data_IF_148090353803
#
_entry.id   IF_148090353803
#
_cell.length_a   1.000
_cell.length_b   1.000
_cell.length_c   1.000
_cell.angle_alpha   90.00
_cell.angle_beta   90.00
_cell.angle_gamma   90.00
#
_symmetry.space_group_name_H-M   'P 1'
#
loop_
_entity.id
_entity.type
_entity.pdbx_description
1 polymer ?
#
# COMPACT_ATOMS: atom_id res chain seq x y z
N UNK A 1 -37.86 4.90 -54.42
CA UNK A 1 -36.34 6.34 -55.04
C UNK A 1 -35.11 4.76 -54.93
N UNK A 2 -34.26 4.80 -56.44
CA UNK A 2 -33.20 3.80 -55.33
C UNK A 2 -31.82 4.80 -55.27
N UNK A 3 -31.00 4.50 -54.90
CA UNK A 3 -29.72 5.36 -54.66
C UNK A 3 -28.86 4.43 -55.11
N UNK A 4 -27.37 4.67 -55.76
CA UNK A 4 -26.28 3.92 -55.88
C UNK A 4 -25.60 3.72 -54.75
N UNK A 5 -25.10 2.53 -54.80
CA UNK A 5 -23.80 2.26 -53.23
C UNK A 5 -23.20 2.92 -53.58
N UNK A 6 -22.10 3.68 -52.20
CA UNK A 6 -20.84 4.23 -52.49
C UNK A 6 -19.90 3.51 -53.05
N UNK A 7 -19.95 2.82 -52.70
CA UNK A 7 -18.60 1.61 -52.89
C UNK A 7 -18.68 0.18 -54.44
N UNK A 8 -19.77 -0.13 -54.66
CA UNK A 8 -19.80 -0.96 -55.57
C UNK A 8 -20.99 -0.61 -56.91
N UNK A 9 -21.86 0.91 -56.84
CA UNK A 9 -22.56 0.98 -57.55
C UNK A 9 -24.08 0.74 -57.96
N UNK A 10 -23.71 -0.46 -57.24
CA UNK A 10 -25.21 -1.46 -56.93
C UNK A 10 -26.41 -0.34 -56.49
N UNK A 11 -27.36 -0.12 -57.06
CA UNK A 11 -28.82 0.55 -57.04
C UNK A 11 -29.42 -0.22 -55.34
N UNK A 12 -30.00 0.48 -54.70
CA UNK A 12 -30.28 0.39 -53.20
C UNK A 12 -31.29 0.83 -53.45
N UNK A 13 -32.61 -0.45 -52.65
CA UNK A 13 -33.94 0.55 -52.37
C UNK A 13 -33.76 0.95 -50.83
N UNK A 14 -34.35 2.07 -50.66
CA UNK A 14 -33.80 2.88 -49.65
C UNK A 14 -34.99 3.32 -48.71
N UNK A 15 -35.30 3.11 -47.53
CA UNK A 15 -36.19 2.97 -46.67
C UNK A 15 -34.99 4.26 -45.75
N UNK A 16 -34.47 4.29 -45.62
CA UNK A 16 -33.55 5.16 -44.62
C UNK A 16 -32.68 5.17 -45.04
N UNK A 17 -31.74 6.17 -44.95
CA UNK A 17 -30.12 6.96 -45.35
C UNK A 17 -29.08 5.78 -45.76
N UNK A 18 -29.44 4.94 -46.22
CA UNK A 18 -28.56 3.72 -46.65
C UNK A 18 -27.41 4.42 -47.66
N UNK A 19 -26.16 4.27 -47.78
CA UNK A 19 -25.59 5.02 -48.25
C UNK A 19 -24.83 3.27 -49.14
N UNK A 20 -25.02 2.40 -48.53
CA UNK A 20 -24.29 0.65 -48.88
C UNK A 20 -25.06 -0.03 -49.00
N UNK A 21 -24.87 -1.30 -49.77
CA UNK A 21 -25.77 -2.21 -50.06
C UNK A 21 -25.13 -3.49 -49.24
N UNK A 22 -24.56 -3.82 -48.93
CA UNK A 22 -23.91 -4.51 -47.77
C UNK A 22 -23.37 -4.51 -46.99
N UNK A 23 -23.15 -5.02 -46.15
CA UNK A 23 -22.03 -5.51 -44.88
C UNK A 23 -20.19 -5.83 -45.43
N UNK A 24 -19.89 -6.30 -46.58
CA UNK A 24 -19.00 -5.78 -47.08
C UNK A 24 -18.55 -4.45 -47.81
N UNK A 25 -19.36 -3.98 -48.40
CA UNK A 25 -19.66 -2.55 -48.92
C UNK A 25 -19.21 -1.55 -47.39
N UNK A 26 -19.66 -1.47 -46.66
CA UNK A 26 -19.98 -0.94 -45.23
C UNK A 26 -18.50 -0.63 -44.83
N UNK A 27 -18.01 -2.32 -44.58
CA UNK A 27 -16.44 -2.30 -43.86
C UNK A 27 -15.53 -1.59 -45.03
N UNK A 28 -16.06 -1.56 -46.26
CA UNK A 28 -14.58 -0.54 -47.34
C UNK A 28 -15.12 0.44 -47.06
N UNK A 29 -16.34 0.95 -46.76
CA UNK A 29 -16.73 2.47 -46.96
C UNK A 29 -15.93 2.96 -45.45
N UNK A 30 -16.20 2.38 -44.55
CA UNK A 30 -16.10 2.79 -43.00
C UNK A 30 -14.06 2.54 -43.27
N UNK A 31 -13.32 1.90 -43.88
CA UNK A 31 -11.86 2.03 -44.22
C UNK A 31 -11.88 2.96 -45.10
N UNK A 32 -12.22 3.65 -46.59
CA UNK A 32 -11.83 4.39 -46.90
C UNK A 32 -12.28 6.14 -45.99
N UNK A 33 -13.43 6.26 -45.30
CA UNK A 33 -13.59 7.12 -44.29
C UNK A 33 -12.42 7.57 -43.40
N UNK A 34 -11.66 6.03 -43.02
CA UNK A 34 -10.61 6.49 -42.03
C UNK A 34 -9.56 6.56 -42.34
N UNK A 35 -9.01 6.45 -43.85
CA UNK A 35 -8.04 6.70 -44.67
C UNK A 35 -8.13 8.81 -45.54
N UNK A 36 -9.14 9.39 -45.07
CA UNK A 36 -9.31 10.33 -45.79
C UNK A 36 -9.23 11.57 -44.34
N UNK A 37 -8.64 12.60 -45.00
CA UNK A 37 -7.95 13.74 -44.53
C UNK A 37 -9.31 14.65 -43.39
N UNK A 38 -10.37 14.02 -43.87
CA UNK A 38 -11.90 14.43 -43.20
C UNK A 38 -12.35 13.31 -42.18
N UNK A 39 -11.96 12.84 -41.54
CA UNK A 39 -12.13 11.72 -40.55
C UNK A 39 -12.10 13.01 -39.40
N UNK A 40 -13.34 13.27 -38.47
CA UNK A 40 -13.45 14.06 -37.22
C UNK A 40 -12.65 13.82 -36.33
N UNK A 41 -12.28 12.53 -35.98
CA UNK A 41 -11.04 11.82 -35.15
C UNK A 41 -9.35 12.21 -35.76
N UNK A 42 -9.33 12.52 -36.43
CA UNK A 42 -8.34 13.02 -37.41
C UNK A 42 -8.14 14.95 -37.68
N UNK A 43 -8.21 15.35 -35.76
CA UNK A 43 -7.90 16.67 -36.11
C UNK A 43 -6.59 16.75 -36.17
N UNK A 44 -6.34 17.86 -36.78
CA UNK A 44 -4.40 17.75 -37.69
C UNK A 44 -3.66 18.72 -36.13
N UNK A 45 -4.04 18.36 -35.21
CA UNK A 45 -3.24 18.97 -33.77
C UNK A 45 -2.05 18.51 -33.70
N UNK A 46 -1.16 18.55 -34.82
CA UNK A 46 0.12 18.10 -34.84
C UNK A 46 1.46 18.83 -34.63
N UNK A 47 1.87 18.56 -33.15
CA UNK A 47 2.56 19.96 -32.20
C UNK A 47 3.78 19.15 -32.64
N UNK A 48 5.03 20.03 -32.88
CA UNK A 48 6.54 19.64 -33.39
C UNK A 48 6.68 19.72 -31.31
N UNK A 49 7.54 19.15 -31.47
CA UNK A 49 8.18 18.98 -30.22
C UNK A 49 9.91 18.28 -29.97
N UNK A 50 10.85 18.45 -29.11
CA UNK A 50 11.92 18.15 -29.09
C UNK A 50 12.17 17.15 -28.18
N UNK A 51 12.65 15.98 -28.38
CA UNK A 51 12.99 14.95 -27.66
C UNK A 51 14.00 15.25 -26.56
N UNK A 52 13.47 14.91 -25.26
CA UNK A 52 14.06 15.33 -24.42
C UNK A 52 15.62 14.52 -23.54
N UNK A 53 15.75 13.54 -24.84
CA UNK A 53 16.82 12.50 -24.52
C UNK A 53 17.82 12.87 -25.70
N UNK A 54 17.54 13.15 -26.62
CA UNK A 54 18.68 13.47 -27.72
C UNK A 54 18.41 14.81 -28.37
N UNK A 55 17.25 15.65 -28.30
CA UNK A 55 17.51 17.13 -28.46
C UNK A 55 16.36 16.84 -30.29
N UNK A 56 16.01 16.14 -30.43
CA UNK A 56 15.72 16.08 -32.23
C UNK A 56 14.22 16.68 -31.95
N UNK A 57 14.01 17.13 -33.16
CA UNK A 57 12.46 17.58 -33.04
C UNK A 57 11.79 16.38 -33.85
N UNK A 58 10.57 16.09 -33.27
CA UNK A 58 9.47 15.42 -33.77
C UNK A 58 7.59 15.64 -33.75
N UNK A 59 7.60 15.32 -35.01
CA UNK A 59 5.99 15.27 -34.88
C UNK A 59 5.06 14.49 -33.87
N UNK A 60 4.19 15.21 -33.14
CA UNK A 60 3.13 14.28 -32.07
C UNK A 60 1.54 14.78 -32.39
N UNK A 61 0.86 13.57 -32.92
CA UNK A 61 -0.29 13.96 -32.82
C UNK A 61 -1.16 13.70 -31.48
N UNK A 62 -1.93 14.85 -30.93
CA UNK A 62 -2.21 14.85 -29.95
C UNK A 62 -3.79 13.93 -29.75
N UNK A 63 -4.03 12.60 -29.02
CA UNK A 63 -5.18 11.84 -29.01
C UNK A 63 -6.24 12.33 -27.88
N UNK A 64 -7.06 13.02 -28.02
CA UNK A 64 -8.00 13.52 -27.07
C UNK A 64 -8.60 12.16 -26.35
N UNK A 65 -8.01 11.07 -25.73
CA UNK A 65 -8.06 9.68 -24.90
C UNK A 65 -6.90 10.30 -24.13
N UNK A 66 -5.92 10.88 -24.05
CA UNK A 66 -4.22 11.08 -23.46
C UNK A 66 -4.19 12.34 -23.24
N UNK A 67 -5.01 13.13 -22.70
CA UNK A 67 -4.42 14.52 -22.02
C UNK A 67 -4.14 14.41 -20.83
N UNK A 68 -3.33 12.87 -20.35
CA UNK A 68 -2.56 12.82 -19.16
C UNK A 68 -0.97 12.14 -19.51
N UNK A 69 -0.59 12.32 -21.15
CA UNK A 69 0.37 11.10 -21.54
C UNK A 69 1.07 11.86 -22.86
N UNK A 70 1.75 13.07 -22.04
CA UNK A 70 2.60 13.66 -22.84
C UNK A 70 3.56 13.07 -23.93
N UNK A 71 3.69 12.28 -25.35
CA UNK A 71 4.97 11.83 -25.92
C UNK A 71 5.78 12.67 -26.37
N UNK A 72 7.22 12.37 -25.08
CA UNK A 72 8.23 13.21 -24.81
C UNK A 72 9.65 12.22 -25.45
N UNK A 73 9.35 11.67 -25.97
CA UNK A 73 10.54 10.56 -26.97
C UNK A 73 10.29 10.49 -28.36
N UNK A 74 11.14 11.17 -29.14
CA UNK A 74 11.05 10.98 -30.67
C UNK A 74 10.86 9.36 -31.06
N UNK A 75 11.60 8.58 -30.48
CA UNK A 75 11.87 6.91 -30.61
C UNK A 75 11.63 6.36 -29.72
N UNK A 76 11.22 4.62 -29.50
CA UNK A 76 11.37 3.46 -28.38
C UNK A 76 12.87 3.64 -28.02
N UNK A 77 13.57 3.76 -28.37
CA UNK A 77 15.54 3.80 -28.33
C UNK A 77 15.65 5.45 -27.74
N UNK A 78 15.07 6.33 -28.07
CA UNK A 78 15.16 7.46 -26.88
C UNK A 78 14.42 6.88 -25.44
N UNK A 79 13.54 6.41 -25.55
CA UNK A 79 12.13 5.93 -24.49
C UNK A 79 13.45 4.79 -23.67
N UNK A 80 14.04 3.85 -24.08
CA UNK A 80 14.83 3.04 -23.81
C UNK A 80 15.62 3.63 -23.04
N UNK A 81 17.08 4.17 -23.96
CA UNK A 81 18.14 5.11 -23.10
C UNK A 81 17.93 5.82 -22.13
N UNK A 82 16.84 6.47 -22.16
CA UNK A 82 16.40 7.27 -20.27
C UNK A 82 16.25 6.48 -19.48
N UNK A 83 16.00 5.27 -19.65
CA UNK A 83 15.24 4.23 -18.44
C UNK A 83 16.85 3.65 -18.09
N UNK A 84 17.92 3.59 -19.29
CA UNK A 84 19.31 2.83 -18.45
C UNK A 84 20.48 3.75 -18.46
N UNK A 85 20.34 5.26 -18.25
CA UNK A 85 20.93 6.38 -17.99
C UNK A 85 20.78 6.92 -16.67
N UNK A 86 21.46 6.35 -15.85
CA UNK A 86 21.21 6.42 -14.00
C UNK A 86 21.19 7.70 -13.65
N UNK A 87 21.30 9.41 -14.43
CA UNK A 87 21.66 10.22 -14.25
C UNK A 87 20.68 11.13 -14.86
N UNK A 88 19.60 11.63 -15.29
CA UNK A 88 19.10 13.01 -15.53
C UNK A 88 17.78 13.15 -14.51
N UNK A 89 17.73 14.49 -14.03
CA UNK A 89 16.47 15.19 -13.14
C UNK A 89 14.75 14.57 -13.39
N UNK A 90 14.79 13.58 -14.00
CA UNK A 90 13.34 13.22 -14.54
C UNK A 90 12.94 12.87 -12.77
N UNK A 91 13.83 12.72 -12.11
CA UNK A 91 12.85 12.24 -10.62
C UNK A 91 11.74 12.90 -10.21
N UNK A 92 11.87 14.23 -10.02
CA UNK A 92 10.46 15.29 -10.04
C UNK A 92 9.21 14.70 -10.60
N UNK A 93 9.33 13.91 -11.81
CA UNK A 93 7.92 14.09 -12.13
C UNK A 93 7.18 12.82 -12.09
N UNK A 94 7.72 11.56 -11.90
CA UNK A 94 7.58 10.93 -11.26
C UNK A 94 7.16 9.95 -9.84
N UNK A 95 8.39 11.25 -9.10
CA UNK A 95 8.04 10.53 -7.65
C UNK A 95 6.63 10.69 -6.84
N UNK A 96 5.59 11.05 -7.49
CA UNK A 96 4.50 11.05 -6.37
C UNK A 96 3.38 10.00 -6.90
N UNK A 97 3.63 9.32 -8.39
CA UNK A 97 2.53 8.58 -8.79
C UNK A 97 2.64 6.86 -8.17
N UNK A 98 1.17 6.56 -7.80
CA UNK A 98 0.94 5.21 -7.39
C UNK A 98 1.33 4.19 -8.53
N UNK A 99 2.44 4.04 -9.04
CA UNK A 99 3.03 3.06 -10.14
C UNK A 99 3.45 1.72 -10.35
N UNK A 100 4.05 0.79 -10.86
CA UNK A 100 4.21 -0.25 -11.06
C UNK A 100 5.98 -0.33 -10.29
N UNK A 101 6.30 0.87 -10.84
CA UNK A 101 7.86 1.14 -10.17
C UNK A 101 7.91 1.35 -8.64
N UNK A 102 7.12 2.49 -7.87
CA UNK A 102 6.86 2.68 -6.31
C UNK A 102 6.78 1.50 -5.46
N UNK A 103 5.42 0.73 -6.54
CA UNK A 103 4.67 -0.45 -5.88
C UNK A 103 6.14 -1.67 -5.51
N UNK A 104 7.03 -1.86 -6.94
CA UNK A 104 8.30 -2.37 -6.88
C UNK A 104 9.30 -2.30 -5.94
N UNK A 105 9.56 -1.00 -5.72
CA UNK A 105 10.11 -0.58 -4.27
C UNK A 105 9.93 -0.41 -3.09
N UNK A 106 8.88 -0.17 -2.76
CA UNK A 106 8.06 -0.31 -1.31
C UNK A 106 8.36 -2.27 -1.34
N UNK A 107 7.69 -3.01 -2.23
CA UNK A 107 7.78 -4.91 -2.17
C UNK A 107 9.44 -5.08 -1.86
N UNK A 108 10.29 -4.92 -2.58
CA UNK A 108 11.56 -4.80 -2.37
C UNK A 108 12.41 -4.21 -0.99
N UNK A 109 11.64 -3.46 -0.55
CA UNK A 109 12.31 -3.07 1.13
C UNK A 109 11.70 -3.72 2.03
N UNK A 110 10.29 -4.11 2.00
CA UNK A 110 9.52 -5.25 2.80
C UNK A 110 10.56 -6.39 2.28
N UNK A 111 10.89 -6.84 1.77
CA UNK A 111 11.63 -8.26 0.86
C UNK A 111 10.62 -9.05 0.73
N UNK A 112 9.87 -8.38 -0.84
CA UNK A 112 8.92 -9.20 -1.01
C UNK A 112 7.72 -10.29 -0.57
N UNK A 113 7.81 -9.60 1.12
CA UNK A 113 7.23 -10.17 2.19
C UNK A 113 5.57 -9.56 2.58
N UNK A 114 4.85 -10.03 3.29
CA UNK A 114 4.07 -9.12 4.15
C UNK A 114 4.76 -8.83 5.26
N UNK A 115 4.37 -7.44 5.73
CA UNK A 115 5.02 -6.88 6.86
C UNK A 115 4.44 -7.83 8.29
N UNK A 116 3.10 -8.29 7.93
CA UNK A 116 1.98 -8.36 9.51
C UNK A 116 2.45 -10.33 9.17
N UNK A 117 2.67 -10.93 8.26
CA UNK A 117 2.17 -12.36 8.30
C UNK A 117 3.73 -13.30 7.64
N UNK A 118 4.76 -12.29 6.80
CA UNK A 118 5.98 -12.75 5.98
C UNK A 118 5.07 -13.78 5.10
N UNK A 119 3.88 -13.34 4.70
CA UNK A 119 3.48 -14.14 3.64
C UNK A 119 3.99 -13.91 1.75
N UNK A 120 4.46 -14.61 1.34
CA UNK A 120 4.94 -14.07 -0.19
C UNK A 120 3.80 -14.12 -1.12
N UNK A 121 2.79 -14.47 -1.05
CA UNK A 121 1.66 -14.61 -1.73
C UNK A 121 0.77 -13.52 -1.99
N UNK A 122 0.05 -12.99 -3.19
CA UNK A 122 -0.47 -12.24 -3.90
C UNK A 122 -0.44 -10.32 -2.69
N UNK A 123 0.56 -9.75 -2.50
CA UNK A 123 0.91 -9.02 -2.26
C UNK A 123 0.88 -7.69 -2.66
N UNK A 124 -0.08 -6.86 -1.98
CA UNK A 124 -0.38 -5.34 -2.25
C UNK A 124 0.49 -4.26 -1.52
N UNK A 125 0.41 -3.48 -1.90
CA UNK A 125 1.24 -2.24 -1.51
C UNK A 125 -0.15 -1.51 -1.27
N UNK A 126 -0.13 -1.47 0.31
CA UNK A 126 -1.21 -0.81 1.10
C UNK A 126 -0.69 1.11 1.70
N UNK A 127 -1.53 1.83 1.38
CA UNK A 127 -1.39 3.26 1.82
C UNK A 127 -1.75 2.91 3.48
N UNK A 128 -0.89 3.57 4.57
CA UNK A 128 -0.94 3.28 5.91
C UNK A 128 -2.02 4.17 6.52
N UNK A 129 -1.98 5.64 5.88
CA UNK A 129 -2.92 6.84 6.32
C UNK A 129 -4.37 6.49 5.68
N UNK A 130 -4.32 5.38 4.42
CA UNK A 130 -5.67 5.29 3.63
C UNK A 130 -5.85 6.49 2.52
N UNK A 131 -5.09 7.72 2.45
CA UNK A 131 -5.32 8.39 1.82
C UNK A 131 -4.51 7.83 0.20
N UNK A 132 -5.11 7.44 -0.80
CA UNK A 132 -4.23 7.16 -1.91
C UNK A 132 -3.78 8.67 -2.94
N UNK A 133 -4.25 9.55 -2.19
CA UNK A 133 -2.71 10.65 -2.92
C UNK A 133 -1.51 10.51 -2.16
N UNK A 134 -1.66 10.57 -1.18
CA UNK A 134 -0.24 10.51 0.36
C UNK A 134 0.59 9.05 -0.74
N UNK A 135 1.63 9.30 -1.42
CA UNK A 135 2.70 8.46 -2.29
C UNK A 135 4.36 8.46 -1.44
N UNK A 136 4.04 9.00 0.07
CA UNK A 136 5.45 8.75 0.16
C UNK A 136 5.96 6.97 0.87
N UNK A 137 7.05 7.35 0.64
CA UNK A 137 7.47 5.80 0.92
C UNK A 137 7.20 4.66 2.38
N UNK A 138 7.14 5.95 3.32
CA UNK A 138 6.87 5.57 4.83
C UNK A 138 5.66 5.28 4.94
N UNK A 139 4.73 6.25 3.98
CA UNK A 139 3.21 5.73 4.40
C UNK A 139 2.56 4.62 3.37
N UNK A 140 3.86 3.79 2.80
CA UNK A 140 3.44 2.56 1.98
C UNK A 140 4.12 1.40 2.64
N UNK A 141 3.38 0.02 2.45
CA UNK A 141 3.41 -0.93 3.58
C UNK A 141 3.46 -1.92 2.10
N UNK A 142 4.38 -2.99 2.05
CA UNK A 142 3.32 -4.48 1.45
C UNK A 142 2.57 -5.16 2.46
N UNK A 143 1.79 -5.85 1.98
CA UNK A 143 0.70 -6.62 2.98
C UNK A 143 0.13 -7.67 1.75
N UNK A 144 -0.03 -8.92 2.42
CA UNK A 144 -1.08 -9.79 1.45
C UNK A 144 -2.43 -9.33 1.30
N UNK A 145 -2.87 -9.91 0.36
CA UNK A 145 -4.37 -9.91 0.32
C UNK A 145 -4.95 -10.27 1.75
N UNK A 146 -5.05 -11.08 2.28
CA UNK A 146 -5.53 -11.44 3.79
C UNK A 146 -5.22 -10.14 4.89
N UNK A 147 -4.36 -10.00 5.00
CA UNK A 147 -3.83 -8.88 5.48
C UNK A 147 -4.32 -7.64 5.36
N UNK A 148 -4.31 -7.03 3.97
CA UNK A 148 -5.02 -6.00 3.47
C UNK A 148 -6.18 -5.87 3.90
N UNK A 149 -6.90 -6.62 3.35
CA UNK A 149 -8.31 -6.68 4.03
C UNK A 149 -8.78 -6.71 5.31
N UNK A 150 -7.94 -7.00 6.35
CA UNK A 150 -7.87 -6.99 7.63
C UNK A 150 -8.37 -5.60 7.87
N UNK A 151 -6.77 -5.00 7.45
CA UNK A 151 -6.75 -3.22 7.83
C UNK A 151 -7.86 -2.59 7.65
N UNK A 152 -8.86 -2.83 6.60
CA UNK A 152 -9.75 -1.94 6.26
C UNK A 152 -10.93 -2.30 7.15
N UNK A 153 -11.14 -2.76 8.03
CA UNK A 153 -12.47 -3.20 9.14
C UNK A 153 -12.39 -1.90 10.38
N UNK A 154 -10.92 -1.92 10.50
CA UNK A 154 -10.60 -0.58 11.28
C UNK A 154 -9.24 0.13 11.34
N UNK A 155 -9.63 1.04 10.41
CA UNK A 155 -8.81 2.21 9.53
C UNK A 155 -7.58 3.24 10.56
N UNK A 156 -8.40 3.56 11.97
CA UNK A 156 -8.09 4.23 12.49
C UNK A 156 -6.82 3.09 13.15
N UNK A 157 -7.66 2.10 13.71
CA UNK A 157 -6.42 1.65 14.82
C UNK A 157 -4.99 1.16 13.98
N UNK A 158 -5.16 1.06 12.62
CA UNK A 158 -4.44 0.43 11.50
C UNK A 158 -3.30 1.60 11.75
N UNK A 159 -3.65 2.75 10.88
CA UNK A 159 -3.58 3.27 10.87
C UNK A 159 -1.84 4.13 12.60
N UNK A 160 -2.54 3.60 13.56
CA UNK A 160 -2.04 3.66 14.55
C UNK A 160 -0.84 2.54 14.91
N UNK A 161 -1.10 1.66 14.37
CA UNK A 161 -0.58 0.41 14.93
C UNK A 161 0.89 0.62 13.37
N UNK A 162 0.71 1.04 12.66
CA UNK A 162 1.56 1.54 11.90
C UNK A 162 2.60 2.70 11.29
N UNK A 163 2.02 3.64 12.43
CA UNK A 163 2.96 4.69 12.56
C UNK A 163 3.98 4.07 13.33
N UNK A 164 5.50 4.69 12.21
CA UNK A 164 6.69 4.69 12.61
C UNK A 164 7.20 3.18 12.52
N UNK A 165 6.67 2.61 11.33
CA UNK A 165 6.57 1.29 11.33
C UNK A 165 8.08 1.55 9.95
N UNK A 166 9.30 1.16 10.01
CA UNK A 166 10.29 1.53 8.99
C UNK A 166 10.81 -0.17 8.68
N UNK A 167 11.85 -0.26 7.40
CA UNK A 167 12.49 -1.15 7.16
C UNK A 167 13.70 -1.93 8.63
N UNK A 168 13.90 -1.21 9.62
CA UNK A 168 14.30 -1.66 10.23
C UNK A 168 13.37 -2.36 11.44
N UNK A 169 12.30 -2.09 11.79
CA UNK A 169 11.47 -2.75 12.85
C UNK A 169 11.08 -4.13 12.33
N UNK A 170 11.45 -5.30 13.51
CA UNK A 170 10.99 -6.23 13.58
C UNK A 170 9.29 -6.76 13.99
N UNK A 171 8.99 -7.72 13.03
CA UNK A 171 7.67 -7.94 13.84
C UNK A 171 7.43 -9.10 13.90
N UNK A 172 7.26 -9.76 15.12
CA UNK A 172 7.14 -10.93 16.19
C UNK A 172 5.53 -11.27 16.33
N UNK A 173 5.05 -12.77 15.38
CA UNK A 173 4.04 -13.14 16.03
C UNK A 173 3.36 -13.55 16.99
N UNK A 174 2.68 -13.68 17.79
CA UNK A 174 1.92 -14.10 18.84
C UNK A 174 0.59 -14.78 18.99
N UNK A 175 0.28 -15.90 19.71
CA UNK A 175 -1.21 -15.74 19.62
C UNK A 175 -1.88 -14.74 20.13
N UNK A 176 -2.03 -14.34 21.06
CA UNK A 176 -2.26 -12.73 20.95
C UNK A 176 -2.46 -11.64 20.09
N UNK A 177 -1.89 -11.34 19.19
CA UNK A 177 -1.48 -10.70 18.32
C UNK A 177 -0.20 -10.68 17.75
N UNK A 178 0.64 -9.41 17.82
CA UNK A 178 1.95 -9.20 17.28
C UNK A 178 2.45 -8.28 18.32
N UNK A 179 4.02 -8.59 17.82
CA UNK A 179 4.89 -7.12 18.83
C UNK A 179 5.74 -6.52 17.60
N UNK A 180 5.72 -5.10 17.42
CA UNK A 180 6.98 -4.85 16.82
C UNK A 180 8.22 -4.30 17.60
N UNK A 181 8.86 -4.38 17.29
CA UNK A 181 10.34 -4.46 18.27
C UNK A 181 10.89 -3.33 17.36
N UNK A 182 11.47 -1.96 17.92
CA UNK A 182 11.50 -0.82 17.31
C UNK A 182 13.52 -0.82 18.05
N UNK A 183 13.56 -0.85 19.02
CA UNK A 183 14.81 -0.88 19.63
C UNK A 183 15.19 -2.24 20.61
N UNK A 184 16.35 -2.89 20.79
CA UNK A 184 16.34 -3.77 21.83
C UNK A 184 17.83 -4.06 22.41
N UNK A 185 18.51 -2.81 23.13
CA UNK A 185 20.05 -2.42 23.44
C UNK A 185 20.57 -3.07 25.02
N UNK A 186 21.58 -2.95 24.85
CA UNK A 186 22.26 -3.21 26.80
C UNK A 186 21.49 -2.40 27.52
N UNK A 187 20.67 -1.56 27.28
CA UNK A 187 20.00 -0.31 28.11
C UNK A 187 18.69 -0.49 28.20
N UNK A 188 18.12 -0.31 27.58
CA UNK A 188 16.43 -0.07 26.75
C UNK A 188 15.84 -1.24 25.63
N UNK A 189 14.72 -1.71 25.78
CA UNK A 189 13.90 -2.03 24.97
C UNK A 189 12.56 -0.90 24.57
N UNK A 190 11.89 -1.16 23.14
CA UNK A 190 11.00 -0.02 22.95
C UNK A 190 9.84 -1.32 21.74
N UNK A 191 9.27 -1.62 22.48
CA UNK A 191 8.35 -2.07 21.58
C UNK A 191 6.67 -1.87 21.41
N UNK A 192 5.69 -2.12 20.33
CA UNK A 192 4.25 -2.11 20.34
C UNK A 192 4.06 -3.51 20.53
N UNK A 193 2.83 -3.81 21.45
CA UNK A 193 2.49 -4.50 21.85
C UNK A 193 1.09 -4.63 21.43
N UNK A 194 0.52 -5.29 20.12
CA UNK A 194 -0.78 -4.90 19.07
C UNK A 194 -1.54 -6.17 19.37
N UNK A 195 -2.95 -5.72 20.26
CA UNK A 195 -3.60 -7.15 20.55
C UNK A 195 -4.67 -6.90 19.78
N UNK A 196 -5.08 -8.25 19.23
CA UNK A 196 -6.27 -8.51 18.53
C UNK A 196 -7.08 -8.75 20.09
N UNK A 197 -9.33 -7.70 19.83
CA UNK A 197 -10.00 -8.22 20.71
C UNK A 197 -9.84 -9.59 21.16
N UNK A 198 -10.66 -9.74 22.12
CA UNK A 198 -10.39 -10.97 23.06
C UNK A 198 -9.11 -11.66 23.64
N UNK A 199 -8.57 -11.19 23.18
CA UNK A 199 -6.99 -11.92 23.04
C UNK A 199 -6.04 -11.43 24.44
N UNK A 200 -5.46 -12.22 24.90
CA UNK A 200 -4.45 -11.90 26.19
C UNK A 200 -3.33 -12.90 26.62
N UNK A 201 -1.65 -11.85 26.70
CA UNK A 201 -0.88 -12.82 26.43
C UNK A 201 -0.89 -13.84 27.73
N UNK A 202 0.49 -14.38 28.42
CA UNK A 202 0.21 -15.24 29.58
C UNK A 202 0.85 -14.19 30.72
N UNK A 203 -0.24 -15.26 31.97
CA UNK A 203 0.41 -14.61 32.99
C UNK A 203 1.36 -15.11 33.58
N UNK A 204 2.22 -14.16 33.53
CA UNK A 204 3.99 -14.50 34.19
C UNK A 204 4.76 -12.83 34.60
N UNK A 205 5.57 -12.92 35.08
CA UNK A 205 6.60 -12.29 35.33
C UNK A 205 7.99 -12.24 35.10
N UNK A 206 8.57 -10.93 35.43
CA UNK A 206 10.00 -10.92 35.01
C UNK A 206 11.01 -10.84 35.92
N UNK A 207 12.32 -11.58 35.84
CA UNK A 207 13.03 -11.10 37.14
C UNK A 207 13.55 -10.33 37.04
N UNK A 208 14.52 -9.66 36.15
CA UNK A 208 15.15 -8.85 35.68
C UNK A 208 14.41 -7.35 34.70
N UNK A 209 13.41 -7.65 34.65
CA UNK A 209 13.07 -6.92 33.27
C UNK A 209 11.90 -5.67 34.10
N UNK A 210 12.20 -4.43 34.42
CA UNK A 210 11.22 -3.67 34.54
C UNK A 210 10.41 -3.01 32.93
N UNK A 211 9.05 -2.93 33.23
CA UNK A 211 8.38 -2.62 32.15
C UNK A 211 7.81 -1.10 32.16
N UNK A 212 7.65 -0.22 31.51
CA UNK A 212 6.36 1.17 31.50
C UNK A 212 5.69 0.70 30.16
N UNK A 213 4.55 0.37 30.38
CA UNK A 213 3.23 0.47 29.72
C UNK A 213 2.51 1.53 29.02
N UNK A 214 2.48 2.07 28.39
CA UNK A 214 2.09 2.89 27.77
C UNK A 214 0.52 2.67 26.83
N UNK A 215 -0.66 2.87 27.14
CA UNK A 215 -1.78 2.54 26.49
C UNK A 215 -2.28 3.98 25.45
N UNK A 216 -1.42 3.39 24.01
CA UNK A 216 -1.78 3.79 22.98
C UNK A 216 -3.10 4.26 22.63
N UNK A 217 -3.58 3.17 22.22
CA UNK A 217 -5.12 3.01 21.71
C UNK A 217 -5.68 1.73 22.23
N UNK A 218 -7.43 1.93 22.52
CA UNK A 218 -7.93 0.53 22.77
C UNK A 218 -8.44 0.41 24.37
N UNK A 219 -8.50 -0.26 24.58
CA UNK A 219 -8.71 -0.71 26.15
C UNK A 219 -8.30 -2.19 26.40
N UNK A 220 -7.85 -2.88 27.57
CA UNK A 220 -8.00 -4.34 28.54
C UNK A 220 -8.21 -4.26 30.09
N UNK A 221 -8.07 -5.58 30.21
CA UNK A 221 -8.26 -5.56 31.83
C UNK A 221 -6.73 -6.10 32.23
N UNK A 222 -6.41 -5.33 32.69
CA UNK A 222 -5.57 -5.30 33.58
C UNK A 222 -5.09 -6.12 34.32
N UNK A 223 -4.78 -7.01 35.13
CA UNK A 223 -4.20 -7.79 36.30
C UNK A 223 -2.76 -8.02 36.86
N UNK A 224 -2.60 -7.41 38.04
CA UNK A 224 -1.10 -7.43 38.85
C UNK A 224 -1.58 -7.89 39.61
N UNK A 225 -0.20 -9.06 40.21
CA UNK A 225 0.01 -9.64 41.49
C UNK A 225 1.14 -8.95 42.25
N UNK A 226 1.22 -8.17 43.16
CA UNK A 226 2.22 -8.27 44.14
C UNK A 226 1.92 -9.19 45.17
N UNK A 227 2.93 -10.20 45.83
CA UNK A 227 2.67 -10.78 46.94
C UNK A 227 1.34 -10.82 47.20
N UNK A 228 0.26 -11.82 46.53
CA UNK A 228 -1.09 -12.18 46.79
C UNK A 228 -2.45 -10.84 46.97
N UNK A 229 -1.42 -9.51 46.19
CA UNK A 229 -2.56 -8.62 46.47
C UNK A 229 -2.77 -7.71 44.85
N UNK A 230 -3.51 -8.38 45.02
CA UNK A 230 -4.41 -8.25 43.11
C UNK A 230 -5.03 -6.96 42.83
N UNK A 231 -4.81 -6.49 41.94
CA UNK A 231 -5.12 -5.26 41.23
C UNK A 231 -5.86 -6.04 40.03
N UNK A 232 -7.15 -5.16 39.91
CA UNK A 232 -7.69 -5.15 38.77
C UNK A 232 -8.22 -4.10 38.45
N UNK A 233 -7.98 -3.11 37.19
CA UNK A 233 -8.34 -2.66 36.57
C UNK A 233 -8.86 -2.53 34.75
N UNK A 234 -9.62 -1.44 34.41
CA UNK A 234 -9.39 -1.04 33.26
C UNK A 234 -8.36 -0.34 32.85
N UNK A 235 -7.63 -0.68 31.75
CA UNK A 235 -6.64 0.42 31.20
C UNK A 235 -6.70 0.81 29.73
N UNK A 236 -6.92 2.43 29.90
CA UNK A 236 -7.36 2.71 28.48
C UNK A 236 -6.34 3.41 28.18
N UNK A 237 -6.30 3.77 26.86
CA UNK A 237 -5.94 5.23 26.00
C UNK A 237 -5.43 6.55 26.86
N UNK A 238 -4.11 5.93 27.25
CA UNK A 238 -3.77 7.35 27.73
C UNK A 238 -3.23 7.18 29.14
N UNK A 239 -3.48 5.75 29.80
CA UNK A 239 -3.14 5.30 30.65
C UNK A 239 -1.87 4.62 30.85
N UNK A 240 -1.00 5.03 31.41
CA UNK A 240 0.66 3.90 32.28
C UNK A 240 0.17 3.65 32.89
N UNK A 241 1.43 2.30 33.22
CA UNK A 241 1.65 1.47 34.57
C UNK A 241 3.31 1.14 34.42
N UNK A 242 4.00 0.98 35.81
CA UNK A 242 5.11 0.81 35.47
C UNK A 242 5.09 -0.58 36.29
N UNK A 243 5.86 -1.44 35.80
CA UNK A 243 5.83 -3.07 36.53
C UNK A 243 7.34 -3.27 36.23
N UNK A 244 7.24 -3.57 38.17
CA UNK A 244 8.58 -4.04 38.47
C UNK A 244 8.88 -5.29 38.35
N UNK A 245 10.10 -5.52 38.30
CA UNK A 245 10.65 -7.07 38.17
C UNK A 245 9.90 -7.95 39.30
N UNK A 246 9.38 -9.17 39.38
CA UNK A 246 8.63 -10.02 39.93
C UNK A 246 7.31 -10.02 40.71
N UNK A 247 6.84 -9.08 39.68
CA UNK A 247 5.40 -8.49 39.86
C UNK A 247 4.64 -9.22 38.36
N UNK A 248 3.86 -10.38 38.83
CA UNK A 248 2.86 -10.82 38.24
C UNK A 248 2.19 -10.01 37.09
N UNK A 249 1.98 -10.07 36.23
CA UNK A 249 1.04 -9.78 35.23
C UNK A 249 0.09 -10.20 34.45
N UNK A 250 -1.16 -9.81 33.57
CA UNK A 250 -1.60 -9.89 32.95
C UNK A 250 -2.49 -9.10 31.88
N UNK A 251 -2.12 -8.95 30.19
CA UNK A 251 -3.15 -7.79 30.00
C UNK A 251 -4.17 -8.52 29.17
N UNK A 252 -5.60 -8.48 29.12
CA UNK A 252 -6.40 -8.79 28.56
C UNK A 252 -7.03 -7.69 26.80
N UNK A 253 -6.96 -7.94 25.81
CA UNK A 253 -7.83 -6.89 25.14
C UNK A 253 -9.44 -6.60 24.85
N UNK A 254 -9.96 -6.15 25.02
CA UNK A 254 -11.49 -5.77 25.14
C UNK A 254 -11.53 -4.83 23.91
N UNK A 255 -10.37 -4.55 23.19
CA UNK A 255 -10.58 -4.35 21.79
C UNK A 255 -9.36 -4.30 21.12
N UNK A 256 -9.72 -4.04 19.90
CA UNK A 256 -8.04 -4.00 19.14
C UNK A 256 -7.54 -3.25 19.47
N UNK A 257 -6.25 -3.13 20.24
CA UNK A 257 -5.48 -2.47 21.12
C UNK A 257 -3.83 -2.52 21.10
N UNK A 258 -3.03 -1.30 21.40
CA UNK A 258 -1.46 -1.18 21.18
C UNK A 258 -1.38 -0.74 22.53
N UNK A 259 -0.37 -1.39 23.07
CA UNK A 259 0.98 -0.75 24.32
C UNK A 259 1.94 -0.14 23.52
N UNK A 260 2.35 0.35 24.15
CA UNK A 260 3.65 1.26 23.78
C UNK A 260 4.74 0.78 25.51
N UNK A 261 5.68 -0.35 25.04
CA UNK A 261 6.01 -1.50 26.04
C UNK A 261 8.10 -0.16 26.12
N UNK A 262 8.08 0.32 26.93
CA UNK A 262 9.47 0.85 27.07
C UNK A 262 10.03 -0.04 28.21
N UNK A 263 11.12 -0.52 28.27
CA UNK A 263 11.62 -1.36 29.19
C UNK A 263 13.29 -1.69 29.38
N UNK A 264 13.62 -2.10 30.40
CA UNK A 264 15.04 -2.40 30.59
C UNK A 264 15.16 -3.32 29.45
N UNK A 265 16.52 -3.91 28.92
CA UNK A 265 16.89 -4.90 27.89
C UNK A 265 15.84 -5.85 27.96
N UNK A 266 15.55 -6.61 27.08
CA UNK A 266 14.48 -7.50 26.64
C UNK A 266 15.33 -8.84 26.78
N UNK A 267 15.57 -10.24 27.36
CA UNK A 267 15.96 -11.06 27.21
C UNK A 267 15.07 -11.88 27.34
N UNK A 268 15.26 -12.94 26.19
CA UNK A 268 14.01 -14.26 25.81
C UNK A 268 13.91 -15.38 26.78
N UNK A 269 15.09 -15.53 27.82
CA UNK A 269 14.80 -15.83 28.87
C UNK A 269 14.72 -15.74 30.50
N UNK A 270 14.02 -14.47 30.24
CA UNK A 270 13.71 -13.35 31.63
C UNK A 270 12.25 -13.86 32.24
N UNK A 271 11.44 -14.30 30.86
CA UNK A 271 9.45 -14.66 31.60
C UNK A 271 9.77 -15.66 31.99
N UNK A 272 9.37 -15.70 33.69
CA UNK A 272 8.51 -16.59 34.33
C UNK A 272 7.03 -16.91 34.01
N UNK A 273 6.52 -17.88 32.94
CA UNK A 273 5.24 -18.20 32.44
C UNK A 273 4.57 -18.92 33.86
N UNK A 274 3.04 -18.70 34.51
CA UNK A 274 2.88 -18.97 35.34
C UNK A 274 1.52 -19.44 34.66
N UNK A 275 0.94 -18.85 34.07
CA UNK A 275 -0.19 -19.49 33.23
C UNK A 275 -0.14 -18.81 31.42
N UNK A 276 -0.66 -20.12 30.79
CA UNK A 276 -0.41 -19.79 29.09
C UNK A 276 -1.43 -18.64 29.16
N UNK A 277 -1.10 -17.87 28.02
CA UNK A 277 -1.90 -17.05 27.15
C UNK A 277 -2.61 -17.70 25.94
N UNK A 278 -2.74 -16.67 24.99
CA UNK A 278 -3.73 -17.29 23.38
C UNK A 278 -2.36 -17.51 22.73
#
# INVERSE_FOLDING_TARGET
MTTPCKICGNEIINYQENVVCSKNCLSQYISQLKLNDNNPAWNNNKEKRNCIVCGKEFEYIRKKSNIEQEKIFCSLNCARNKFNNKETNLSHFHKNRFNKFLKNKIKKRDNYSCVMCNSKNKLEVHHIDYNKKNNEENNLITLCKKCHNITNFDKEFWTQTFIGLNSNSKIVKKGWGFEIHFINNEKYCLKYLVFFKGMKFSWHKHIIKQELWFCAWGKFECIINNNNFFKYRIFEKGDKIEIMPNIEHQLMALTNSIIIEVSTTDFDDDSIRIEKGD
#
